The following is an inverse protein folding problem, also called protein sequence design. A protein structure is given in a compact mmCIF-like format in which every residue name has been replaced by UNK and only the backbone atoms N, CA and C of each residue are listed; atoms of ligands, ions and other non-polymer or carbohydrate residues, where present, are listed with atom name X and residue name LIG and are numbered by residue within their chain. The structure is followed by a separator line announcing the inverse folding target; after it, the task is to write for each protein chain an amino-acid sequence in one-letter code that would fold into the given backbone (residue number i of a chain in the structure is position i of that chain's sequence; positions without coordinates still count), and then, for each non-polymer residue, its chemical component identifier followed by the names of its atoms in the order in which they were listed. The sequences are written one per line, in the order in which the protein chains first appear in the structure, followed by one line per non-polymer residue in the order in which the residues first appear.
data_IF_280375176611
#
_entry.id   IF_280375176611
#
_cell.length_a   1.000
_cell.length_b   1.000
_cell.length_c   1.000
_cell.angle_alpha   90.00
_cell.angle_beta   90.00
_cell.angle_gamma   90.00
#
_symmetry.space_group_name_H-M   'P 1'
#
loop_
_entity.id
_entity.type
_entity.pdbx_description
1 polymer ?
#
# COMPACT_ATOMS: atom_id res chain seq x y z
N UNK A 1 32.19 4.41 23.51
CA UNK A 1 30.91 3.58 23.45
C UNK A 1 31.66 2.49 23.71
N UNK A 2 31.29 2.01 25.09
CA UNK A 2 32.00 0.68 25.35
C UNK A 2 31.77 -0.78 24.28
N UNK A 3 32.85 -1.33 24.46
CA UNK A 3 33.06 -2.84 24.04
C UNK A 3 31.20 -3.29 23.65
N UNK A 4 30.74 -3.49 24.85
CA UNK A 4 29.27 -4.45 24.40
C UNK A 4 28.30 -3.53 23.48
N UNK A 5 28.65 -1.91 23.49
CA UNK A 5 27.51 -1.71 22.66
C UNK A 5 27.58 -1.33 21.44
N UNK A 6 28.83 -1.70 20.59
CA UNK A 6 29.35 -2.34 19.63
C UNK A 6 28.87 -3.35 19.06
N UNK A 7 28.83 -4.69 20.38
CA UNK A 7 28.75 -6.16 19.81
C UNK A 7 27.46 -6.29 19.84
N UNK A 8 26.30 -5.58 20.83
CA UNK A 8 25.16 -5.62 20.44
C UNK A 8 24.64 -5.27 19.17
N UNK A 9 24.93 -3.88 18.64
CA UNK A 9 24.82 -3.60 17.23
C UNK A 9 24.95 -4.64 16.18
N UNK A 10 26.03 -5.19 16.32
CA UNK A 10 26.76 -6.52 15.19
C UNK A 10 25.74 -7.51 15.10
N UNK A 11 25.07 -8.18 16.43
CA UNK A 11 24.86 -9.61 16.53
C UNK A 11 22.85 -8.92 16.15
N UNK A 12 22.45 -7.50 16.40
CA UNK A 12 21.46 -7.30 15.82
C UNK A 12 21.20 -7.27 14.15
N UNK A 13 22.70 -6.96 13.85
CA UNK A 13 22.43 -6.34 12.02
C UNK A 13 22.73 -8.24 11.46
N UNK A 14 23.09 -8.89 11.91
CA UNK A 14 23.39 -10.39 11.82
C UNK A 14 22.20 -10.99 11.64
N UNK A 15 21.37 -10.83 12.79
CA UNK A 15 20.39 -11.21 12.85
C UNK A 15 18.94 -11.04 11.80
N UNK A 16 19.15 -9.68 11.44
CA UNK A 16 18.57 -9.20 10.03
C UNK A 16 18.72 -9.81 8.45
N UNK A 17 20.35 -10.38 8.57
CA UNK A 17 20.95 -10.76 7.83
C UNK A 17 20.23 -12.43 7.49
N UNK A 18 19.41 -13.24 8.48
CA UNK A 18 19.42 -14.66 8.55
C UNK A 18 17.87 -14.71 8.34
N UNK A 19 17.24 -13.94 8.31
CA UNK A 19 15.84 -14.26 7.94
C UNK A 19 15.14 -14.74 6.59
N UNK A 20 14.69 -15.98 7.00
CA UNK A 20 14.11 -16.88 5.49
C UNK A 20 12.74 -15.71 5.53
N UNK A 21 12.91 -14.99 4.51
CA UNK A 21 11.53 -14.19 4.16
C UNK A 21 10.19 -15.50 4.27
N UNK A 22 9.37 -14.77 5.01
CA UNK A 22 8.31 -15.88 4.56
C UNK A 22 7.56 -14.38 3.70
N UNK A 23 6.82 -14.85 2.63
CA UNK A 23 6.52 -14.67 1.29
C UNK A 23 5.31 -13.51 1.94
N UNK A 24 5.14 -12.31 2.07
CA UNK A 24 4.69 -11.05 3.16
C UNK A 24 4.89 -10.16 1.89
N UNK A 25 3.96 -8.71 1.97
CA UNK A 25 4.10 -8.01 1.58
C UNK A 25 4.99 -6.66 1.73
N UNK A 26 5.81 -6.15 0.83
CA UNK A 26 7.59 -5.65 0.82
C UNK A 26 7.06 -4.43 0.78
N UNK A 27 7.31 -3.88 2.32
CA UNK A 27 6.64 -2.64 2.79
C UNK A 27 7.94 -1.45 2.07
N UNK A 28 8.97 -1.64 0.91
CA UNK A 28 9.91 -1.07 0.32
C UNK A 28 10.90 -0.80 1.32
N UNK A 29 11.20 -2.30 2.02
CA UNK A 29 12.52 -2.94 2.88
C UNK A 29 13.46 -2.86 1.96
N UNK A 30 13.35 -3.69 0.88
CA UNK A 30 14.55 -4.32 0.37
C UNK A 30 15.36 -2.93 -0.77
N UNK A 31 14.48 -2.16 -0.67
CA UNK A 31 14.74 -1.18 -1.60
C UNK A 31 15.38 -0.05 -0.56
N UNK A 32 15.56 0.08 0.68
CA UNK A 32 16.01 0.69 1.55
C UNK A 32 17.61 0.30 1.90
N UNK A 33 18.11 -1.08 1.79
CA UNK A 33 19.00 -1.79 1.80
C UNK A 33 19.90 -2.64 1.08
N UNK A 34 19.10 -2.85 -0.50
CA UNK A 34 20.14 -4.06 -1.35
C UNK A 34 19.57 -3.13 -3.04
N UNK A 35 20.51 -2.75 -3.40
CA UNK A 35 20.47 -2.94 -5.22
C UNK A 35 20.95 -4.07 -5.81
N UNK A 36 19.91 -5.08 -5.15
CA UNK A 36 19.96 -6.56 -6.09
C UNK A 36 18.43 -6.62 -6.43
N UNK A 37 18.17 -7.27 -7.95
CA UNK A 37 17.02 -7.74 -8.20
C UNK A 37 17.44 -9.30 -7.76
N UNK A 38 16.35 -9.56 -7.04
CA UNK A 38 15.75 -10.56 -6.65
C UNK A 38 14.07 -10.61 -6.12
N UNK A 39 13.52 -11.59 -7.01
CA UNK A 39 12.39 -11.48 -6.96
C UNK A 39 11.53 -10.29 -6.10
N UNK A 40 11.39 -9.41 -7.22
CA UNK A 40 10.39 -7.74 -6.80
C UNK A 40 8.65 -8.49 -6.48
N UNK A 41 8.64 -8.62 -4.85
CA UNK A 41 7.65 -8.75 -3.90
C UNK A 41 7.10 -7.11 -4.33
N UNK A 42 6.17 -7.08 -4.60
CA UNK A 42 5.47 -5.28 -4.85
C UNK A 42 5.48 -4.25 -4.31
N UNK A 43 6.54 -3.63 -4.02
CA UNK A 43 6.19 -2.13 -2.63
C UNK A 43 5.12 -1.32 -3.28
N UNK A 44 4.61 -1.04 -1.76
CA UNK A 44 4.45 0.29 -1.98
C UNK A 44 4.34 1.26 -3.31
N UNK A 45 5.77 1.62 -3.02
CA UNK A 45 5.81 2.63 -3.67
C UNK A 45 5.54 2.39 -5.50
N UNK A 46 5.80 0.65 -5.88
CA UNK A 46 5.84 0.76 -7.17
C UNK A 46 4.17 0.70 -7.41
N UNK A 47 3.52 0.22 -7.20
CA UNK A 47 2.12 -0.12 -7.10
C UNK A 47 1.80 1.40 -7.07
N UNK A 48 2.10 2.41 -6.34
CA UNK A 48 1.59 3.67 -6.34
C UNK A 48 2.07 4.63 -7.76
N UNK A 49 3.31 4.03 -7.85
CA UNK A 49 3.70 4.64 -9.20
C UNK A 49 2.60 4.49 -10.40
N UNK A 50 2.57 3.45 -10.56
CA UNK A 50 1.94 2.26 -11.93
C UNK A 50 0.73 3.48 -11.57
N UNK A 51 -0.04 3.36 -10.93
CA UNK A 51 -1.64 3.38 -10.92
C UNK A 51 -1.56 4.86 -10.84
N UNK A 52 -0.72 5.72 -10.32
CA UNK A 52 -0.91 7.42 -10.71
C UNK A 52 -0.37 7.49 -12.24
N UNK A 53 0.65 6.99 -12.74
CA UNK A 53 1.05 6.75 -14.37
C UNK A 53 0.08 6.79 -15.17
N UNK A 54 -1.28 5.55 -14.41
CA UNK A 54 -2.57 5.14 -15.26
C UNK A 54 -3.48 6.33 -15.27
N UNK A 55 -3.59 6.91 -13.96
CA UNK A 55 -4.33 7.64 -14.03
C UNK A 55 -4.45 8.99 -14.51
N UNK A 56 -2.98 9.35 -14.33
CA UNK A 56 -2.68 10.87 -15.59
C UNK A 56 -2.90 10.59 -16.71
N UNK A 57 -2.35 8.95 -17.66
CA UNK A 57 -2.71 8.90 -18.84
C UNK A 57 -4.37 9.17 -19.04
N UNK A 58 -5.41 8.62 -18.07
CA UNK A 58 -6.69 8.94 -18.93
C UNK A 58 -6.99 9.99 -18.33
N UNK A 59 -6.54 11.04 -17.67
CA UNK A 59 -6.99 12.41 -17.37
C UNK A 59 -6.45 12.96 -18.82
N UNK A 60 -5.13 13.01 -19.20
CA UNK A 60 -4.71 13.46 -20.52
C UNK A 60 -5.47 13.15 -21.33
N UNK A 61 -5.89 11.70 -21.61
CA UNK A 61 -6.98 11.79 -22.32
C UNK A 61 -8.14 12.01 -22.41
N UNK A 62 -8.46 11.99 -21.70
CA UNK A 62 -10.27 12.48 -21.41
C UNK A 62 -10.23 13.69 -21.37
N UNK A 63 -9.64 14.94 -20.55
CA UNK A 63 -9.78 16.07 -20.37
C UNK A 63 -8.76 17.39 -21.31
N UNK A 64 -7.70 16.54 -21.91
CA UNK A 64 -6.69 17.24 -23.09
C UNK A 64 -6.23 16.88 -24.56
N UNK A 65 -7.36 15.64 -24.64
CA UNK A 65 -7.51 14.60 -25.74
C UNK A 65 -6.59 14.77 -26.77
N UNK A 66 -5.13 14.21 -25.45
CA UNK A 66 -3.91 13.74 -25.65
C UNK A 66 -4.18 12.07 -26.72
N UNK A 67 -3.48 11.59 -27.23
CA UNK A 67 -3.22 10.60 -27.69
C UNK A 67 -2.31 9.58 -27.07
N UNK A 68 -3.00 9.12 -25.94
CA UNK A 68 -1.81 7.79 -25.13
C UNK A 68 -1.77 6.37 -25.77
N UNK A 69 -2.17 6.36 -27.00
CA UNK A 69 -2.35 4.83 -27.89
C UNK A 69 -1.01 4.51 -27.50
N UNK A 70 -0.12 4.41 -27.58
CA UNK A 70 1.04 4.28 -28.05
C UNK A 70 2.15 3.80 -26.51
N UNK A 71 1.18 5.03 -25.55
CA UNK A 71 1.78 4.64 -23.72
C UNK A 71 0.71 3.44 -23.44
N UNK A 72 -0.43 3.46 -23.52
CA UNK A 72 -1.30 2.62 -23.29
C UNK A 72 -0.78 1.06 -23.64
N UNK A 73 -0.01 1.01 -24.41
CA UNK A 73 0.47 -0.38 -24.67
C UNK A 73 1.70 -0.81 -24.00
N UNK A 74 2.28 0.37 -23.57
CA UNK A 74 3.33 0.04 -22.75
C UNK A 74 2.94 -0.58 -21.05
N UNK A 75 1.56 -0.52 -20.68
CA UNK A 75 1.25 -0.38 -19.56
C UNK A 75 0.95 -2.29 -19.35
N UNK A 76 2.07 -2.65 -19.07
CA UNK A 76 2.13 -4.04 -18.43
C UNK A 76 2.60 -4.10 -17.03
N UNK A 77 1.48 -4.26 -16.46
CA UNK A 77 1.34 -4.91 -15.14
C UNK A 77 1.57 -6.00 -14.68
N UNK A 78 2.37 -6.34 -14.36
CA UNK A 78 2.77 -7.98 -13.77
C UNK A 78 3.12 -7.87 -12.29
N UNK A 79 2.33 -8.01 -11.63
CA UNK A 79 2.25 -8.65 -9.75
C UNK A 79 1.74 -7.01 -9.68
N UNK A 80 1.31 -6.24 -10.30
CA UNK A 80 1.26 -4.90 -9.88
C UNK A 80 2.17 -3.91 -9.68
N UNK A 81 2.92 -3.88 -10.61
CA UNK A 81 4.46 -2.91 -11.12
C UNK A 81 4.26 -2.80 -12.74
N UNK A 82 4.53 -1.78 -12.93
CA UNK A 82 4.64 -1.19 -14.40
C UNK A 82 5.92 -1.79 -14.28
N UNK A 83 6.31 -2.77 -15.78
CA UNK A 83 7.15 -3.06 -16.27
C UNK A 83 8.51 -2.52 -16.48
N UNK A 84 7.71 -0.95 -17.07
CA UNK A 84 8.78 0.70 -17.87
C UNK A 84 8.47 1.20 -16.99
N UNK A 85 9.63 2.48 -17.39
CA UNK A 85 9.37 3.72 -16.69
C UNK A 85 8.48 4.61 -16.71
N UNK A 86 6.99 4.11 -16.95
CA UNK A 86 6.02 5.16 -17.38
C UNK A 86 6.23 6.30 -17.04
N UNK A 87 7.11 6.57 -15.94
CA UNK A 87 7.01 7.88 -15.60
C UNK A 87 7.78 9.08 -16.85
N UNK A 88 8.93 8.45 -17.16
CA UNK A 88 9.65 9.18 -17.66
C UNK A 88 8.92 9.34 -19.78
N UNK A 89 8.05 7.68 -19.76
CA UNK A 89 7.27 8.26 -20.87
C UNK A 89 6.10 9.17 -21.16
N UNK A 90 5.21 9.17 -19.73
CA UNK A 90 4.86 10.65 -19.38
C UNK A 90 5.52 11.87 -19.39
N UNK A 91 6.52 11.95 -19.16
CA UNK A 91 7.44 12.96 -19.17
C UNK A 91 7.39 14.18 -20.84
N UNK A 92 7.93 12.57 -21.28
CA UNK A 92 7.99 12.89 -22.86
C UNK A 92 7.04 13.34 -23.61
N UNK A 93 5.93 12.76 -23.56
CA UNK A 93 4.59 12.76 -23.83
C UNK A 93 4.28 14.62 -23.58
N UNK A 94 4.30 14.59 -22.06
CA UNK A 94 4.13 16.16 -21.58
C UNK A 94 4.86 17.38 -22.36
N UNK A 95 6.32 17.00 -22.82
CA UNK A 95 6.84 17.82 -23.65
C UNK A 95 6.67 18.10 -24.79
N UNK A 96 6.00 17.05 -25.73
CA UNK A 96 5.89 17.16 -26.97
C UNK A 96 4.82 17.92 -27.27
N UNK A 97 3.43 17.21 -26.38
CA UNK A 97 2.29 18.07 -26.40
C UNK A 97 2.10 19.43 -26.21
N UNK A 98 3.20 20.56 -26.02
CA UNK A 98 3.05 21.48 -25.75
C UNK A 98 1.55 22.45 -25.57
N UNK A 99 1.07 21.60 -24.42
CA UNK A 99 0.17 22.08 -23.53
C UNK A 99 0.59 23.18 -22.26
N UNK A 100 -0.14 24.11 -22.78
CA UNK A 100 -0.09 25.30 -21.83
C UNK A 100 -0.09 25.35 -19.98
N UNK A 101 0.83 25.37 -19.32
CA UNK A 101 0.69 25.42 -18.15
C UNK A 101 0.99 24.31 -17.40
N UNK A 102 1.88 23.34 -17.97
CA UNK A 102 1.90 21.65 -17.75
C UNK A 102 3.76 22.16 -17.09
N UNK A 103 4.14 21.38 -16.20
CA UNK A 103 5.30 21.67 -15.86
C UNK A 103 5.52 19.71 -15.48
N UNK A 104 6.57 19.51 -16.41
CA UNK A 104 6.47 18.13 -16.57
C UNK A 104 7.67 17.36 -15.16
N UNK A 105 8.00 18.49 -14.71
CA UNK A 105 9.41 18.30 -13.52
C UNK A 105 8.41 18.31 -12.08
N UNK A 106 7.22 19.41 -12.36
CA UNK A 106 6.13 19.18 -11.08
C UNK A 106 5.39 18.12 -11.38
N UNK A 107 5.26 16.87 -12.19
CA UNK A 107 4.75 15.61 -12.02
C UNK A 107 5.11 14.83 -11.90
N UNK A 108 6.87 14.86 -12.26
CA UNK A 108 7.10 13.76 -11.87
C UNK A 108 7.54 13.91 -10.39
N UNK A 109 7.99 14.77 -9.53
CA UNK A 109 7.73 15.57 -8.23
C UNK A 109 6.58 15.33 -7.62
N UNK A 110 5.57 15.14 -7.64
CA UNK A 110 4.29 14.64 -7.75
C UNK A 110 4.07 13.36 -6.88
N UNK A 111 4.27 12.94 -8.44
CA UNK A 111 4.26 10.94 -7.78
C UNK A 111 5.58 10.39 -6.84
N UNK A 112 6.59 10.71 -7.31
CA UNK A 112 7.45 10.51 -6.26
C UNK A 112 7.06 11.16 -4.73
N UNK A 113 6.40 11.91 -4.56
CA UNK A 113 5.77 12.98 -3.20
C UNK A 113 4.58 12.24 -2.92
N UNK A 114 3.80 11.35 -3.46
CA UNK A 114 3.11 10.70 -3.10
C UNK A 114 3.22 9.07 -3.31
N UNK A 115 3.92 8.56 -3.75
CA UNK A 115 4.69 7.09 -3.44
C UNK A 115 5.71 7.58 -2.70
N UNK A 116 6.42 8.03 -2.06
CA UNK A 116 7.21 8.53 -0.84
C UNK A 116 6.57 8.61 0.61
N UNK A 117 5.43 9.09 0.27
CA UNK A 117 4.46 9.30 2.15
C UNK A 117 3.87 8.10 1.93
N UNK A 118 2.96 7.16 0.94
CA UNK A 118 2.94 5.90 1.26
C UNK A 118 3.90 4.83 1.69
N UNK A 119 4.70 5.07 0.70
CA UNK A 119 5.65 3.55 1.86
C UNK A 119 6.43 4.29 3.10
N UNK A 120 6.68 5.21 3.41
CA UNK A 120 7.02 5.85 4.37
C UNK A 120 5.94 5.89 5.64
N UNK A 121 4.59 5.91 5.36
CA UNK A 121 3.42 5.42 6.29
C UNK A 121 3.75 4.39 6.82
N UNK A 122 4.43 3.08 6.07
CA UNK A 122 4.53 1.76 7.17
C UNK A 122 5.82 1.89 7.71
N UNK A 123 6.39 2.28 8.23
CA UNK A 123 7.63 2.91 9.43
C UNK A 123 6.79 3.44 10.16
N UNK A 124 6.31 5.05 9.79
CA UNK A 124 5.93 5.73 10.68
C UNK A 124 5.19 5.88 11.28
N UNK A 125 3.78 4.77 11.11
CA UNK A 125 2.78 4.48 11.84
C UNK A 125 2.43 2.85 11.73
N UNK A 126 3.99 1.90 11.96
CA UNK A 126 4.32 0.52 11.97
C UNK A 126 3.30 0.04 13.09
N UNK A 127 3.33 0.88 14.32
CA UNK A 127 2.00 0.09 15.27
C UNK A 127 0.53 0.66 15.63
N UNK A 128 0.42 0.87 14.55
CA UNK A 128 -1.16 1.69 14.47
C UNK A 128 -1.75 1.07 13.67
N UNK A 129 -2.64 0.34 14.33
CA UNK A 129 -3.49 -1.11 13.92
C UNK A 129 -4.07 -0.40 12.54
N UNK A 130 -4.53 0.82 12.83
CA UNK A 130 -5.99 1.61 11.72
C UNK A 130 -5.09 2.32 10.37
N UNK A 131 -3.83 2.45 10.42
CA UNK A 131 -3.49 2.42 9.15
C UNK A 131 -3.28 1.18 8.39
N UNK A 132 -3.22 0.09 8.75
CA UNK A 132 -3.13 -1.18 8.54
C UNK A 132 -4.13 -1.99 8.23
N UNK A 133 -4.77 -1.75 9.06
CA UNK A 133 -6.20 -2.71 9.03
C UNK A 133 -5.96 -3.92 10.20
N UNK A 134 -4.58 -3.76 10.82
CA UNK A 134 -4.55 -5.19 11.72
C UNK A 134 -5.53 -4.88 12.67
N UNK A 135 -5.38 -6.53 13.78
CA UNK A 135 -6.32 -6.53 14.96
C UNK A 135 -7.81 -5.44 15.03
N UNK A 136 -8.53 -6.13 13.46
CA UNK A 136 -9.81 -5.85 13.47
C UNK A 136 -10.16 -4.64 13.34
N UNK A 137 -9.02 -3.62 13.32
CA UNK A 137 -9.10 -1.91 13.66
C UNK A 137 -10.07 -1.31 12.05
N UNK A 138 -11.08 -2.14 11.76
CA UNK A 138 -11.82 -1.79 10.71
C UNK A 138 -12.80 -0.36 10.66
N UNK A 139 -13.12 0.00 12.09
CA UNK A 139 -13.66 0.90 11.87
C UNK A 139 -12.68 2.43 12.15
N UNK A 140 -11.32 1.82 12.90
CA UNK A 140 -10.26 2.79 13.15
C UNK A 140 -9.87 3.37 11.37
N UNK A 141 -9.63 2.30 10.64
CA UNK A 141 -8.70 2.69 9.37
C UNK A 141 -9.69 3.14 8.24
N UNK A 142 -11.20 2.72 8.40
CA UNK A 142 -11.89 3.27 7.80
C UNK A 142 -12.59 4.94 8.42
N UNK A 143 -12.19 5.58 9.20
CA UNK A 143 -12.17 6.56 9.40
C UNK A 143 -11.03 7.50 9.54
N UNK A 144 -10.03 6.50 9.35
CA UNK A 144 -8.54 7.13 8.98
C UNK A 144 -8.79 7.60 7.73
N UNK A 145 -8.95 6.70 6.77
CA UNK A 145 -9.30 7.06 5.36
C UNK A 145 -9.81 8.62 4.64
N UNK A 146 -11.23 8.25 5.97
CA UNK A 146 -11.74 9.26 5.23
C UNK A 146 -11.65 10.74 6.00
N UNK A 147 -10.96 10.81 6.92
CA UNK A 147 -10.09 11.56 7.58
C UNK A 147 -8.95 12.39 6.58
N UNK A 148 -8.32 11.36 6.53
CA UNK A 148 -6.98 11.90 5.22
C UNK A 148 -7.44 12.70 3.83
N UNK A 149 -8.33 11.29 3.34
CA UNK A 149 -9.33 12.46 2.22
C UNK A 149 -9.01 13.86 2.56
N UNK A 150 -9.84 14.53 3.83
CA UNK A 150 -11.14 15.86 3.96
C UNK A 150 -9.82 16.08 3.80
N UNK A 151 -8.50 16.00 4.73
CA UNK A 151 -7.62 16.52 5.10
C UNK A 151 -6.65 17.13 4.01
N UNK A 152 -6.84 16.04 2.80
CA UNK A 152 -5.75 16.37 1.86
C UNK A 152 -6.86 17.67 0.24
N UNK A 153 -8.15 17.36 0.72
CA UNK A 153 -9.11 18.19 -0.11
C UNK A 153 -8.47 19.42 0.40
N UNK A 154 -9.01 19.88 1.89
CA UNK A 154 -8.56 21.51 2.50
C UNK A 154 -6.86 22.11 2.03
N UNK A 155 -6.18 20.66 2.43
CA UNK A 155 -4.81 21.36 2.13
C UNK A 155 -4.90 21.86 0.43
N UNK A 156 -5.39 21.09 -0.42
CA UNK A 156 -5.49 21.31 -1.85
C UNK A 156 -6.41 22.31 -1.93
N UNK A 157 -7.77 22.87 -1.96
CA UNK A 157 -8.27 23.38 -1.93
C UNK A 157 -8.74 24.70 -1.22
N UNK A 158 -8.54 24.95 0.01
CA UNK A 158 -8.60 25.69 0.57
C UNK A 158 -7.70 26.61 1.01
N UNK A 159 -6.42 25.92 1.04
CA UNK A 159 -5.35 26.47 2.00
C UNK A 159 -3.65 26.50 0.75
N UNK A 160 -4.06 25.92 -0.32
CA UNK A 160 -2.67 26.09 -1.77
C UNK A 160 -1.50 25.31 -0.77
N UNK A 161 -1.59 23.73 0.10
CA UNK A 161 -0.60 23.95 0.49
C UNK A 161 -0.49 22.52 -0.34
N UNK A 162 -0.26 22.34 -1.70
CA UNK A 162 -0.39 20.78 -2.64
C UNK A 162 0.67 19.97 -1.48
N UNK A 163 1.79 20.20 -1.02
CA UNK A 163 2.81 19.76 -0.74
C UNK A 163 2.41 18.58 0.54
N UNK A 164 1.64 19.02 1.41
CA UNK A 164 1.19 18.53 2.33
C UNK A 164 -0.42 17.50 1.88
N UNK A 165 -1.01 18.37 0.82
CA UNK A 165 -2.29 17.50 0.09
C UNK A 165 -1.33 16.35 -0.18
N UNK A 166 -0.28 16.45 -1.53
CA UNK A 166 0.34 14.99 -1.63
C UNK A 166 0.99 13.94 -0.52
N UNK A 167 1.19 14.63 0.47
CA UNK A 167 2.01 13.63 1.69
C UNK A 167 0.49 12.99 2.05
N UNK A 168 -0.60 13.89 2.61
CA UNK A 168 -1.71 13.25 3.21
C UNK A 168 -2.52 12.15 2.63
N UNK A 169 -2.47 12.37 0.96
CA UNK A 169 -2.62 11.63 0.16
C UNK A 169 -2.06 9.91 -0.01
N UNK A 170 -0.71 10.19 -0.28
CA UNK A 170 0.09 9.06 0.01
C UNK A 170 -0.12 8.39 0.88
N UNK A 171 -0.36 9.01 2.93
CA UNK A 171 -0.51 8.32 3.78
C UNK A 171 -1.83 7.53 3.31
N UNK A 172 -2.70 8.15 2.84
CA UNK A 172 -4.17 7.60 2.40
C UNK A 172 -4.34 6.62 1.88
N UNK A 173 -3.33 6.38 0.21
CA UNK A 173 -3.25 5.29 0.01
C UNK A 173 -2.22 4.05 0.80
N UNK A 174 -1.20 4.04 1.56
CA UNK A 174 -1.03 3.13 1.70
C UNK A 174 -2.11 2.79 2.51
N UNK A 175 -2.56 3.09 3.66
CA UNK A 175 -4.08 2.41 4.41
C UNK A 175 -5.20 2.13 3.38
N UNK A 176 -5.27 2.15 2.56
CA UNK A 176 -6.27 1.53 1.47
C UNK A 176 -5.25 0.38 1.08
N UNK A 177 -3.87 0.34 0.64
CA UNK A 177 -3.43 -0.88 -0.04
C UNK A 177 -3.36 -1.87 1.27
N UNK A 178 -2.91 -1.76 2.16
CA UNK A 178 -3.19 -2.59 3.68
C UNK A 178 -4.25 -3.11 3.70
N UNK A 179 -5.10 -2.10 3.70
CA UNK A 179 -6.51 -3.13 3.42
C UNK A 179 -6.99 -4.38 2.99
N UNK A 180 -6.08 -4.12 1.10
CA UNK A 180 -6.38 -5.39 0.65
C UNK A 180 -4.83 -6.50 0.46
N UNK A 181 -4.49 -6.27 1.90
CA UNK A 181 -2.89 -7.05 1.66
C UNK A 181 -3.34 -7.84 3.08
N UNK A 182 -3.80 -6.76 4.42
CA UNK A 182 -3.97 -7.29 5.19
C UNK A 182 -5.06 -8.18 6.11
N UNK A 183 -5.77 -8.31 5.29
CA UNK A 183 -7.71 -8.19 5.66
C UNK A 183 -7.98 -9.45 4.70
N UNK A 184 -8.73 -10.44 5.05
CA UNK A 184 -9.37 -11.48 4.08
C UNK A 184 -10.22 -10.84 2.97
N UNK A 185 -10.25 -9.95 2.37
CA UNK A 185 -11.20 -9.14 1.60
C UNK A 185 -11.15 -10.19 0.27
N UNK A 186 -10.07 -10.27 -0.44
CA UNK A 186 -9.54 -10.95 -1.08
C UNK A 186 -9.80 -12.41 -1.42
N UNK A 187 -10.18 -13.29 -0.23
CA UNK A 187 -10.13 -14.60 0.48
C UNK A 187 -11.78 -14.51 0.48
N UNK A 188 -12.63 -13.57 0.20
CA UNK A 188 -13.60 -13.85 0.66
C UNK A 188 -14.02 -13.67 -1.32
N UNK A 189 -13.85 -13.69 -1.64
CA UNK A 189 -13.89 -13.65 -3.43
C UNK A 189 -14.55 -12.08 -3.79
N UNK A 190 -14.15 -11.22 -3.26
CA UNK A 190 -14.80 -9.91 -3.62
C UNK A 190 -13.58 -9.40 -4.89
N UNK A 191 -14.15 -9.58 -5.78
CA UNK A 191 -13.08 -9.22 -6.88
C UNK A 191 -13.28 -7.78 -7.63
N UNK A 192 -14.04 -6.75 -6.50
CA UNK A 192 -14.49 -5.41 -6.99
C UNK A 192 -13.74 -4.59 -6.14
N UNK A 193 -13.54 -3.18 -6.02
CA UNK A 193 -13.23 -2.67 -5.32
C UNK A 193 -14.32 -2.01 -3.97
N UNK A 194 -13.86 -2.04 -2.67
CA UNK A 194 -14.66 -2.32 -1.37
C UNK A 194 -15.54 -0.94 -1.52
N UNK A 195 -17.02 -1.12 -1.29
CA UNK A 195 -18.07 -0.29 -1.88
C UNK A 195 -17.96 0.76 -0.25
N UNK A 196 -16.99 -0.13 1.08
CA UNK A 196 -17.00 0.93 1.76
C UNK A 196 -16.02 1.80 1.74
N UNK A 197 -14.73 1.33 1.46
CA UNK A 197 -13.29 2.30 1.57
C UNK A 197 -13.71 3.54 1.00
N UNK A 198 -13.32 4.87 2.00
CA UNK A 198 -13.23 6.17 1.26
C UNK A 198 -15.15 7.08 1.20
N UNK A 199 -15.79 5.58 1.51
CA UNK A 199 -17.61 6.41 1.56
C UNK A 199 -18.46 6.51 2.35
N UNK A 200 -17.83 5.18 3.23
CA UNK A 200 -18.36 5.48 5.08
C UNK A 200 -17.87 4.37 6.12
N UNK A 201 -18.30 4.47 6.96
CA UNK A 201 -17.15 3.52 8.38
C UNK A 201 -18.08 2.03 8.13
N UNK A 202 -16.77 1.21 8.53
CA UNK A 202 -16.96 -0.25 8.91
C UNK A 202 -18.21 -0.30 10.06
N UNK A 203 -19.59 -0.59 9.87
CA UNK A 203 -20.20 -1.11 11.13
C UNK A 203 -19.77 -2.74 11.79
N UNK A 204 -20.23 -2.98 13.03
CA UNK A 204 -19.32 -4.13 13.99
C UNK A 204 -19.53 -5.35 13.10
N UNK A 205 -20.64 -5.54 12.36
CA UNK A 205 -21.15 -6.89 12.11
C UNK A 205 -20.54 -7.09 10.50
N UNK A 206 -19.98 -6.25 10.57
CA UNK A 206 -19.34 -6.35 9.26
C UNK A 206 -18.02 -7.04 9.25
N UNK A 207 -17.35 -7.30 10.30
CA UNK A 207 -16.12 -8.27 10.86
C UNK A 207 -16.06 -9.14 11.90
N UNK A 208 -15.36 -9.87 11.61
CA UNK A 208 -14.94 -10.71 12.98
C UNK A 208 -14.94 -10.09 14.49
N UNK A 209 -15.78 -10.53 15.41
CA UNK A 209 -16.10 -10.75 16.50
C UNK A 209 -14.68 -10.48 17.65
N UNK A 210 -14.20 -10.08 18.56
CA UNK A 210 -12.55 -10.66 19.16
C UNK A 210 -12.66 -11.70 19.70
N UNK A 211 -14.05 -12.37 19.88
CA UNK A 211 -14.26 -13.86 20.30
C UNK A 211 -14.02 -14.75 19.54
N UNK A 212 -14.38 -14.31 18.23
CA UNK A 212 -14.47 -15.10 17.00
C UNK A 212 -13.33 -15.81 16.55
N UNK A 213 -13.18 -16.83 16.39
CA UNK A 213 -12.80 -17.56 15.75
C UNK A 213 -12.24 -17.47 14.42
N UNK A 214 -11.09 -16.67 13.84
CA UNK A 214 -10.79 -16.21 12.25
C UNK A 214 -9.83 -17.10 11.58
N UNK A 215 -8.92 -17.94 12.22
CA UNK A 215 -8.27 -18.79 11.59
C UNK A 215 -8.11 -19.72 11.88
N UNK A 216 -7.50 -20.88 11.12
CA UNK A 216 -6.78 -22.25 11.85
C UNK A 216 -5.80 -23.01 11.28
N UNK A 217 -4.79 -23.91 12.43
CA UNK A 217 -3.59 -23.95 11.57
C UNK A 217 -3.01 -24.23 10.47
N UNK A 218 -2.17 -23.85 9.26
CA UNK A 218 -2.15 -24.32 8.66
C UNK A 218 -1.37 -25.64 8.37
N UNK A 219 -1.78 -26.64 7.66
CA UNK A 219 -1.27 -27.66 7.68
C UNK A 219 0.34 -28.01 7.00
N UNK A 220 1.59 -28.57 8.05
CA UNK A 220 2.62 -28.05 7.92
C UNK A 220 3.28 -26.98 7.18
N UNK A 221 3.05 -25.70 7.70
CA UNK A 221 3.02 -24.57 7.30
C UNK A 221 2.55 -23.88 5.75
N UNK A 222 1.89 -24.87 5.30
CA UNK A 222 1.28 -24.67 4.11
C UNK A 222 0.18 -23.27 3.42
N UNK A 223 0.23 -22.46 4.32
CA UNK A 223 -1.03 -21.57 4.25
C UNK A 223 -1.79 -21.33 2.54
N UNK A 224 -0.98 -21.68 1.66
CA UNK A 224 -0.76 -21.13 0.83
C UNK A 224 -1.25 -21.80 -0.68
N UNK A 225 -1.56 -23.57 -0.58
CA UNK A 225 -2.53 -24.19 -0.98
C UNK A 225 -3.75 -23.83 -0.65
N UNK A 226 -4.20 -24.34 0.68
CA UNK A 226 -5.40 -24.49 1.69
C UNK A 226 -5.60 -22.79 2.66
N UNK A 227 -6.58 -22.07 1.90
CA UNK A 227 -6.94 -21.33 3.40
C UNK A 227 -6.81 -20.98 4.44
N UNK A 228 -6.01 -20.73 5.09
CA UNK A 228 -6.47 -20.80 7.03
C UNK A 228 -7.25 -20.43 7.34
N UNK A 229 -8.17 -19.14 6.69
CA UNK A 229 -9.48 -18.87 7.28
C UNK A 229 -10.49 -19.93 7.88
N UNK A 230 -11.25 -19.64 8.63
CA UNK A 230 -11.67 -20.45 9.40
C UNK A 230 -12.91 -20.44 8.38
N UNK A 231 -14.11 -21.89 8.10
CA UNK A 231 -14.98 -21.82 7.57
C UNK A 231 -16.09 -20.80 7.69
N UNK A 232 -16.06 -20.81 8.84
CA UNK A 232 -17.59 -19.90 9.74
C UNK A 232 -17.15 -18.52 9.14
N UNK A 233 -16.22 -17.96 9.12
CA UNK A 233 -15.51 -17.04 8.24
C UNK A 233 -16.26 -16.45 6.57
N UNK A 234 -15.76 -17.83 5.87
CA UNK A 234 -15.90 -17.40 4.88
C UNK A 234 -17.56 -17.85 4.79
N UNK A 235 -18.38 -18.55 5.14
CA UNK A 235 -19.76 -18.98 4.88
C UNK A 235 -20.23 -17.12 5.25
N UNK A 236 -19.78 -16.66 6.36
CA UNK A 236 -20.25 -15.49 7.27
C UNK A 236 -20.24 -14.17 6.54
N UNK A 237 -19.32 -14.11 5.27
CA UNK A 237 -18.48 -13.47 4.46
C UNK A 237 -18.14 -12.21 5.39
N UNK A 238 -17.75 -12.08 6.93
CA UNK A 238 -17.08 -11.44 7.72
C UNK A 238 -15.48 -11.11 7.69
N UNK A 239 -15.24 -9.69 7.04
CA UNK A 239 -13.74 -9.63 7.40
C UNK A 239 -12.82 -9.91 9.03
N UNK A 240 -11.55 -10.09 8.38
CA UNK A 240 -10.95 -10.24 9.53
C UNK A 240 -9.67 -9.96 9.43
N UNK A 241 -8.60 -9.63 10.01
CA UNK A 241 -7.53 -9.03 9.63
C UNK A 241 -6.09 -9.88 10.30
N UNK A 242 -4.98 -9.67 9.76
CA UNK A 242 -3.80 -10.14 10.70
C UNK A 242 -3.76 -9.31 11.86
N UNK A 243 -2.59 -10.02 12.77
CA UNK A 243 -2.08 -8.97 13.98
C UNK A 243 -0.91 -9.04 13.73
N UNK A 244 -0.71 -7.71 13.75
CA UNK A 244 1.04 -6.99 13.83
C UNK A 244 1.70 -7.44 15.06
N UNK A 245 2.48 -8.71 15.24
CA UNK A 245 3.59 -8.56 16.30
C UNK A 245 5.22 -8.69 15.48
N UNK A 246 5.59 -7.09 16.50
CA UNK A 246 7.20 -6.78 16.39
C UNK A 246 7.55 -8.51 16.96
N UNK A 247 8.62 -8.88 16.44
CA UNK A 247 9.60 -9.36 16.69
C UNK A 247 9.48 -10.57 18.32
N UNK A 248 9.56 -11.83 18.12
CA UNK A 248 9.54 -12.63 19.07
C UNK A 248 9.06 -12.71 20.40
N UNK A 249 8.04 -11.86 20.50
CA UNK A 249 6.75 -12.48 21.78
C UNK A 249 5.45 -13.37 21.07
N UNK A 250 5.76 -15.01 21.12
CA UNK A 250 5.08 -15.83 20.35
C UNK A 250 3.99 -16.03 22.12
N UNK A 251 3.29 -14.76 22.37
CA UNK A 251 2.35 -15.11 23.36
C UNK A 251 1.25 -16.26 22.73
N UNK A 252 1.40 -17.18 22.78
CA UNK A 252 0.69 -18.51 22.13
C UNK A 252 1.31 -19.63 22.85
#
# INVERSE_FOLDING_TARGET
MSANQTMFIFIYLLLILKMNIIYGFDAGFIELISSRQQNKDTTHYGMTVCALCRVTLDYLKSTYNVDTAYLDTKFDETNGQCQEDIVQSIISLLRTSQMKGINPWLYSATVKTIASANTKTDLKEMFKEASHFDSESFIGGSKLIMKRYQSTLVAILESDNYDQGRKTFGEMLHTIQDFYSHTNYIELAYNSPSDVLGKRIFGANEFASADMRTCISCDEQQCQINTNIDQSVLKTKLLTSGYFIPFGFNFL
#
